data_IF_680154778064
#
_entry.id   IF_680154778064
#
_cell.length_a   1.000
_cell.length_b   1.000
_cell.length_c   1.000
_cell.angle_alpha   90.00
_cell.angle_beta   90.00
_cell.angle_gamma   90.00
#
_symmetry.space_group_name_H-M   'P 1'
#
loop_
_entity.id
_entity.type
_entity.pdbx_description
1 polymer ?
#
# COMPACT_ATOMS: atom_id res chain seq x y z
N UNK A 1 -12.20 28.98 -52.48
CA UNK A 1 -13.89 28.56 -52.28
C UNK A 1 -14.12 26.48 -52.24
N UNK A 2 -12.78 25.84 -51.80
CA UNK A 2 -12.85 24.52 -51.99
C UNK A 2 -12.33 23.77 -51.31
N UNK A 3 -12.64 24.43 -49.84
CA UNK A 3 -12.25 24.08 -48.53
C UNK A 3 -13.07 24.41 -47.47
N UNK A 4 -14.18 24.88 -47.88
CA UNK A 4 -15.55 25.18 -47.10
C UNK A 4 -16.76 24.02 -47.12
N UNK A 5 -16.53 22.96 -48.29
CA UNK A 5 -17.05 21.66 -48.26
C UNK A 5 -17.10 20.48 -47.65
N UNK A 6 -15.77 20.83 -46.85
CA UNK A 6 -15.47 19.10 -46.20
C UNK A 6 -15.56 19.54 -44.51
N UNK A 7 -15.92 20.34 -44.32
CA UNK A 7 -16.68 20.46 -42.98
C UNK A 7 -18.02 19.95 -42.35
N UNK A 8 -18.88 19.87 -43.39
CA UNK A 8 -20.36 19.00 -43.00
C UNK A 8 -20.71 17.93 -43.20
N UNK A 9 -19.35 16.95 -43.21
CA UNK A 9 -19.52 15.24 -43.13
C UNK A 9 -19.18 14.80 -42.01
N UNK A 10 -19.22 14.95 -40.79
CA UNK A 10 -18.32 14.29 -39.50
C UNK A 10 -19.32 14.26 -38.79
N UNK A 11 -20.73 14.81 -38.76
CA UNK A 11 -21.67 14.80 -37.39
C UNK A 11 -22.89 13.74 -37.27
N UNK A 12 -22.56 12.64 -37.46
CA UNK A 12 -23.52 11.36 -37.92
C UNK A 12 -22.62 10.04 -37.23
N UNK A 13 -23.09 9.67 -36.22
CA UNK A 13 -21.99 8.50 -34.92
C UNK A 13 -22.36 8.79 -33.69
N UNK A 14 -23.73 9.02 -33.33
CA UNK A 14 -23.76 8.57 -32.01
C UNK A 14 -24.83 7.31 -32.02
N UNK A 15 -24.35 5.91 -31.83
CA UNK A 15 -24.58 5.06 -30.58
C UNK A 15 -23.90 4.33 -30.27
N UNK A 16 -23.40 4.78 -29.07
CA UNK A 16 -22.11 3.57 -28.36
C UNK A 16 -22.87 3.02 -27.10
N UNK A 17 -23.08 1.79 -27.00
CA UNK A 17 -23.92 0.80 -26.10
C UNK A 17 -23.60 1.09 -24.57
N UNK A 18 -24.72 1.73 -24.10
CA UNK A 18 -24.96 1.56 -22.54
C UNK A 18 -25.15 0.23 -22.12
N UNK A 19 -24.23 -0.61 -21.12
CA UNK A 19 -24.87 -2.01 -20.72
C UNK A 19 -25.12 -1.71 -19.68
N UNK A 20 -27.04 -1.95 -19.44
CA UNK A 20 -27.54 -2.37 -18.34
C UNK A 20 -26.90 -3.44 -17.11
N UNK A 21 -26.58 -3.15 -16.25
CA UNK A 21 -26.07 -4.63 -15.22
C UNK A 21 -27.55 -4.62 -14.17
N UNK A 22 -27.81 -5.64 -14.77
CA UNK A 22 -29.21 -6.29 -13.75
C UNK A 22 -28.67 -6.39 -12.27
N UNK A 23 -29.55 -5.22 -11.27
CA UNK A 23 -29.42 -5.31 -10.29
C UNK A 23 -30.42 -6.51 -9.80
N UNK A 24 -29.74 -7.63 -10.15
CA UNK A 24 -29.78 -8.96 -9.70
C UNK A 24 -29.76 -8.90 -7.97
N UNK A 25 -31.37 -8.92 -7.45
CA UNK A 25 -31.71 -8.95 -5.72
C UNK A 25 -31.26 -9.83 -5.45
N UNK A 26 -30.11 -9.27 -4.10
CA UNK A 26 -29.71 -10.47 -3.39
C UNK A 26 -30.87 -10.93 -2.46
N UNK A 27 -31.43 -11.87 -2.58
CA UNK A 27 -32.40 -12.66 -1.06
C UNK A 27 -31.58 -12.20 0.30
N UNK A 28 -32.28 -11.14 0.56
CA UNK A 28 -31.80 -11.41 2.23
C UNK A 28 -32.61 -12.03 3.29
N UNK A 29 -32.02 -13.59 3.15
CA UNK A 29 -32.14 -14.22 4.07
C UNK A 29 -32.62 -13.47 5.37
N UNK A 30 -33.33 -12.52 5.54
CA UNK A 30 -33.73 -12.02 7.19
C UNK A 30 -33.76 -13.86 8.05
N UNK A 31 -32.84 -14.18 8.21
CA UNK A 31 -32.83 -15.21 9.69
C UNK A 31 -33.11 -13.81 11.07
N UNK A 32 -34.58 -13.90 11.05
CA UNK A 32 -35.52 -13.87 12.34
C UNK A 32 -35.44 -14.64 12.88
N UNK A 33 -33.92 -15.33 14.15
CA UNK A 33 -34.44 -15.82 15.07
C UNK A 33 -35.92 -15.44 15.92
N UNK A 34 -36.90 -16.45 15.53
CA UNK A 34 -37.95 -16.66 15.97
C UNK A 34 -37.55 -16.68 17.81
N UNK A 35 -38.21 -15.91 18.96
CA UNK A 35 -37.70 -15.68 20.16
C UNK A 35 -39.09 -17.13 20.49
N UNK A 36 -38.77 -18.32 20.61
CA UNK A 36 -39.31 -18.89 21.41
C UNK A 36 -39.70 -19.57 22.72
N UNK A 37 -40.53 -18.83 23.69
CA UNK A 37 -40.39 -18.91 24.54
C UNK A 37 -41.12 -20.60 25.41
N UNK A 38 -40.88 -21.50 26.28
CA UNK A 38 -41.56 -21.70 27.19
C UNK A 38 -41.71 -21.14 28.28
N UNK A 39 -42.95 -21.55 29.49
CA UNK A 39 -42.84 -21.18 30.47
C UNK A 39 -42.22 -21.91 31.44
N UNK A 40 -41.80 -21.44 32.23
CA UNK A 40 -41.61 -22.20 33.99
C UNK A 40 -40.09 -22.22 34.55
N UNK A 41 -39.97 -21.73 36.16
CA UNK A 41 -39.74 -21.56 37.22
C UNK A 41 -38.25 -21.54 37.31
N UNK A 42 -37.89 -21.09 37.98
CA UNK A 42 -37.02 -20.53 39.39
C UNK A 42 -35.30 -21.30 39.33
N UNK A 43 -34.58 -20.55 39.15
CA UNK A 43 -33.14 -20.89 39.73
C UNK A 43 -32.38 -19.93 39.74
N UNK A 44 -31.89 -19.59 41.22
CA UNK A 44 -30.69 -18.28 41.61
C UNK A 44 -29.60 -18.36 40.69
N UNK A 45 -29.36 -16.70 40.19
CA UNK A 45 -28.47 -16.67 39.48
C UNK A 45 -27.15 -16.29 40.32
N UNK A 46 -26.15 -17.07 40.22
CA UNK A 46 -24.90 -17.27 40.52
C UNK A 46 -23.94 -17.42 39.32
N UNK A 47 -23.23 -16.34 38.64
CA UNK A 47 -21.79 -16.46 38.50
C UNK A 47 -21.40 -17.16 37.15
N UNK A 48 -21.50 -16.75 36.07
CA UNK A 48 -20.41 -16.80 34.75
C UNK A 48 -20.27 -15.99 33.90
N UNK A 49 -19.18 -15.51 33.50
CA UNK A 49 -18.15 -15.03 32.11
C UNK A 49 -18.15 -13.62 32.01
N UNK A 50 -17.22 -13.22 32.54
CA UNK A 50 -16.69 -12.00 32.46
C UNK A 50 -15.99 -12.20 31.41
N UNK A 51 -16.21 -11.92 30.07
CA UNK A 51 -15.56 -12.12 28.77
C UNK A 51 -14.50 -10.74 28.59
N UNK A 52 -13.77 -11.19 28.98
CA UNK A 52 -12.06 -10.63 29.16
C UNK A 52 -11.52 -10.73 27.67
N UNK A 53 -12.23 -9.48 26.90
CA UNK A 53 -10.85 -9.38 25.93
C UNK A 53 -9.75 -8.62 26.63
N UNK A 54 -8.60 -9.38 26.81
CA UNK A 54 -7.36 -9.35 27.04
C UNK A 54 -7.15 -8.41 25.75
N UNK A 55 -6.78 -6.91 26.15
CA UNK A 55 -6.53 -6.05 25.15
C UNK A 55 -4.93 -6.21 25.12
N UNK A 56 -4.65 -6.91 23.81
CA UNK A 56 -3.25 -7.11 23.38
C UNK A 56 -2.67 -5.53 23.46
N UNK A 57 -1.82 -4.93 24.62
CA UNK A 57 -1.08 -4.43 24.96
C UNK A 57 0.43 -4.99 24.71
N UNK A 58 0.92 -5.17 23.05
CA UNK A 58 2.03 -5.36 22.99
C UNK A 58 2.84 -4.37 23.15
N UNK A 59 3.26 -4.50 24.23
CA UNK A 59 4.24 -2.77 24.61
C UNK A 59 4.85 -2.76 23.29
N UNK A 60 4.21 -1.12 22.68
CA UNK A 60 4.62 -0.51 21.68
C UNK A 60 6.19 -0.09 21.78
N UNK A 61 6.39 -0.08 22.31
CA UNK A 61 8.09 0.38 23.38
C UNK A 61 8.77 -0.89 22.71
N UNK A 62 8.42 -2.03 22.90
CA UNK A 62 9.35 -3.22 22.33
C UNK A 62 9.27 -3.89 21.24
N UNK A 63 8.31 -3.46 20.48
CA UNK A 63 8.38 -3.82 19.13
C UNK A 63 8.71 -2.66 18.39
N UNK A 64 8.96 -1.57 18.75
CA UNK A 64 9.27 -0.30 18.36
C UNK A 64 10.75 -0.50 17.92
N UNK A 65 11.01 -0.83 18.83
CA UNK A 65 13.03 -0.77 18.71
C UNK A 65 13.07 -2.35 17.82
N UNK A 66 12.58 -3.50 17.62
CA UNK A 66 12.48 -4.15 16.76
C UNK A 66 12.58 -3.58 15.03
N UNK A 67 11.70 -2.48 14.95
CA UNK A 67 11.10 -2.21 13.21
C UNK A 67 12.35 -1.32 13.06
N UNK A 68 13.29 -0.43 14.03
CA UNK A 68 14.20 0.34 13.47
C UNK A 68 14.89 -0.33 13.20
N UNK A 69 15.52 -1.63 13.95
CA UNK A 69 16.84 -2.41 13.99
C UNK A 69 16.53 -3.34 12.60
N UNK A 70 14.83 -3.48 11.90
CA UNK A 70 14.73 -4.65 10.84
C UNK A 70 14.89 -4.39 9.63
N UNK A 71 14.50 -4.39 8.51
CA UNK A 71 14.88 -5.08 7.27
C UNK A 71 14.19 -3.30 6.77
N UNK A 72 15.10 -2.84 6.06
CA UNK A 72 14.22 -1.65 5.81
C UNK A 72 14.17 -1.46 3.67
N UNK A 73 14.52 -2.27 3.28
CA UNK A 73 15.45 -2.30 1.99
C UNK A 73 13.73 -3.26 1.17
N UNK A 74 13.74 -2.42 -0.07
CA UNK A 74 12.57 -3.07 -0.80
C UNK A 74 13.24 -3.13 -2.45
N UNK A 75 13.41 -4.64 -2.63
CA UNK A 75 14.08 -4.86 -4.11
C UNK A 75 13.37 -4.79 -5.04
N UNK A 76 13.59 -4.79 -6.13
CA UNK A 76 12.80 -4.34 -7.78
C UNK A 76 13.29 -5.26 -8.82
N UNK A 77 12.95 -5.43 -9.72
CA UNK A 77 13.03 -6.22 -11.01
C UNK A 77 13.59 -4.74 -11.65
N UNK A 78 13.90 -5.84 -12.82
CA UNK A 78 14.81 -4.77 -13.76
C UNK A 78 13.47 -4.00 -14.47
N UNK A 79 13.99 -2.30 -14.89
CA UNK A 79 12.98 -1.34 -15.05
C UNK A 79 11.63 -1.58 -14.21
N UNK A 80 11.57 -1.89 -13.49
CA UNK A 80 10.13 -2.15 -12.59
C UNK A 80 10.39 -1.27 -11.42
N UNK A 81 9.23 -0.42 -11.10
CA UNK A 81 8.91 -0.04 -9.83
C UNK A 81 7.29 -0.57 -9.18
N UNK A 82 7.23 -1.90 -9.79
CA UNK A 82 6.15 -2.71 -8.86
C UNK A 82 6.73 -3.48 -7.70
N UNK A 83 5.91 -2.93 -6.33
CA UNK A 83 6.39 -3.77 -5.25
C UNK A 83 5.92 -5.56 -5.25
N UNK A 84 7.39 -6.23 -4.99
CA UNK A 84 6.69 -7.88 -5.36
C UNK A 84 6.32 -8.26 -3.88
N UNK A 85 5.11 -8.80 -4.13
CA UNK A 85 4.61 -9.42 -2.72
C UNK A 85 5.24 -9.98 -1.48
N UNK A 86 6.67 -10.87 -1.49
CA UNK A 86 7.33 -10.91 -0.51
C UNK A 86 7.87 -9.68 0.71
N UNK A 87 7.57 -8.30 0.38
CA UNK A 87 8.21 -6.89 0.58
C UNK A 87 6.58 -6.56 1.36
N UNK A 88 5.62 -6.31 1.43
CA UNK A 88 3.95 -6.46 1.76
C UNK A 88 4.31 -6.58 3.58
N UNK A 89 4.49 -7.39 3.98
CA UNK A 89 4.86 -7.19 5.36
C UNK A 89 6.08 -6.86 6.12
N UNK A 90 6.85 -6.64 5.28
CA UNK A 90 7.69 -5.32 5.51
C UNK A 90 7.29 -4.01 6.04
N UNK A 91 6.41 -3.56 4.77
CA UNK A 91 5.76 -2.58 4.20
C UNK A 91 4.54 -2.65 5.64
N UNK A 92 3.80 -3.25 5.91
CA UNK A 92 2.66 -3.21 6.89
C UNK A 92 3.04 -3.27 8.25
N UNK A 93 4.61 -3.90 8.33
CA UNK A 93 5.26 -3.33 9.81
C UNK A 93 5.88 -2.16 10.43
N UNK A 94 6.38 -1.48 8.90
CA UNK A 94 6.19 -0.07 8.77
C UNK A 94 5.15 1.10 8.99
N UNK A 95 3.71 0.13 8.40
CA UNK A 95 2.73 1.41 8.51
C UNK A 95 2.01 1.41 10.08
N UNK A 96 2.24 0.51 10.44
CA UNK A 96 1.96 0.09 12.05
C UNK A 96 2.94 0.95 13.04
N UNK A 97 4.32 1.29 12.72
CA UNK A 97 4.84 1.43 13.10
C UNK A 97 4.94 3.15 13.52
N UNK A 98 4.80 3.72 12.12
CA UNK A 98 4.41 5.18 11.83
C UNK A 98 2.78 5.38 12.58
N UNK A 99 1.47 4.45 12.13
CA UNK A 99 0.72 4.94 12.89
C UNK A 99 0.51 5.13 14.49
N UNK A 100 1.27 4.48 14.73
CA UNK A 100 1.64 4.51 16.68
C UNK A 100 1.88 5.64 16.71
N UNK A 101 2.70 6.19 16.07
CA UNK A 101 3.26 7.97 16.39
C UNK A 101 3.28 8.56 14.52
N UNK A 102 2.26 9.76 15.07
CA UNK A 102 2.07 10.47 14.26
C UNK A 102 3.12 11.91 14.04
N UNK A 103 4.31 11.87 15.58
CA UNK A 103 5.39 12.66 15.34
C UNK A 103 6.65 12.11 14.25
N UNK A 104 6.57 10.79 14.58
CA UNK A 104 7.65 10.01 13.21
C UNK A 104 7.85 10.57 11.83
N UNK A 105 8.64 10.93 11.42
CA UNK A 105 8.98 10.67 9.94
C UNK A 105 10.17 10.21 9.39
N UNK A 106 9.72 9.65 7.96
CA UNK A 106 10.10 8.35 6.90
C UNK A 106 11.26 9.10 5.60
N UNK A 107 12.27 9.34 4.96
CA UNK A 107 12.05 9.02 4.04
C UNK A 107 12.42 8.20 3.12
N UNK A 108 11.78 7.85 2.04
CA UNK A 108 11.65 6.74 1.49
C UNK A 108 12.95 7.24 -0.17
N UNK A 109 13.96 6.59 -0.23
CA UNK A 109 14.98 6.85 -0.93
C UNK A 109 15.06 5.64 -1.87
N UNK A 110 14.72 6.32 -3.22
CA UNK A 110 14.97 5.67 -4.51
C UNK A 110 16.29 5.31 -5.20
N UNK A 111 16.29 4.41 -6.07
CA UNK A 111 18.03 4.04 -6.41
C UNK A 111 17.56 3.15 -7.27
N UNK A 112 18.17 3.35 -8.31
CA UNK A 112 18.35 2.64 -9.70
C UNK A 112 19.70 1.14 -10.11
N UNK A 113 19.99 0.60 -10.53
CA UNK A 113 21.38 0.24 -11.04
C UNK A 113 22.00 1.26 -12.28
N UNK A 114 22.66 1.09 -12.87
CA UNK A 114 23.72 2.33 -13.69
C UNK A 114 23.29 2.40 -14.83
N UNK A 115 22.18 1.38 -15.46
CA UNK A 115 22.09 0.98 -16.72
C UNK A 115 21.21 2.05 -16.69
N UNK A 116 21.26 2.69 -18.36
CA UNK A 116 20.59 4.24 -18.68
C UNK A 116 20.64 5.53 -18.56
N UNK A 117 20.14 6.69 -18.76
CA UNK A 117 20.65 7.67 -18.32
C UNK A 117 20.28 8.29 -17.34
N UNK A 118 20.63 9.99 -16.33
CA UNK A 118 20.78 10.19 -15.23
C UNK A 118 19.33 10.27 -15.35
N UNK A 119 18.75 10.91 -15.80
CA UNK A 119 17.18 11.56 -15.92
C UNK A 119 16.44 10.33 -15.46
N UNK A 120 16.35 9.69 -16.78
CA UNK A 120 16.04 8.44 -16.48
C UNK A 120 15.87 7.40 -15.41
N UNK A 121 16.72 7.56 -14.86
CA UNK A 121 17.21 6.49 -13.61
C UNK A 121 16.54 7.20 -12.12
N UNK A 122 16.95 8.79 -12.35
CA UNK A 122 16.29 9.88 -11.33
C UNK A 122 14.74 9.90 -11.14
N UNK A 123 13.90 9.72 -12.39
CA UNK A 123 12.53 9.50 -12.74
C UNK A 123 11.96 8.12 -12.46
N UNK A 124 13.31 7.03 -12.69
CA UNK A 124 12.64 5.68 -12.02
C UNK A 124 12.65 5.11 -10.28
N UNK A 125 13.91 5.96 -9.79
CA UNK A 125 13.77 5.67 -8.62
C UNK A 125 13.01 6.45 -7.60
N UNK A 126 11.88 7.62 -8.62
CA UNK A 126 11.40 8.41 -7.90
C UNK A 126 10.10 7.72 -7.98
N UNK A 127 9.82 6.92 -9.06
CA UNK A 127 8.78 6.04 -8.75
C UNK A 127 8.60 4.81 -7.98
N UNK A 128 9.55 4.65 -7.52
CA UNK A 128 10.17 3.53 -6.99
C UNK A 128 9.62 4.05 -5.11
N UNK A 129 10.14 4.91 -5.21
CA UNK A 129 9.79 5.43 -3.76
C UNK A 129 8.64 6.03 -3.60
N UNK A 130 7.85 6.81 -4.46
CA UNK A 130 6.99 6.88 -4.82
C UNK A 130 5.52 5.67 -4.08
N UNK A 131 5.87 4.91 -5.30
CA UNK A 131 5.34 3.16 -4.85
C UNK A 131 5.02 2.89 -3.49
N UNK A 132 6.43 2.74 -2.59
CA UNK A 132 6.46 2.56 -1.63
C UNK A 132 5.57 3.63 -0.87
N UNK A 133 5.54 4.45 -0.66
CA UNK A 133 5.03 5.81 0.03
C UNK A 133 3.25 5.47 0.05
N UNK A 134 3.10 5.03 -1.81
CA UNK A 134 1.52 4.76 -1.89
C UNK A 134 1.35 3.74 -1.13
N UNK A 135 2.28 2.40 -0.96
CA UNK A 135 1.45 1.43 -0.39
C UNK A 135 1.28 1.53 1.13
N UNK A 136 2.64 2.59 1.69
CA UNK A 136 2.27 3.09 2.94
C UNK A 136 1.01 4.15 3.33
N UNK A 137 0.47 4.68 2.52
CA UNK A 137 -0.56 5.38 2.74
C UNK A 137 -1.85 4.82 2.29
N UNK A 138 -2.18 3.75 1.63
CA UNK A 138 -3.22 2.76 1.26
C UNK A 138 -3.24 2.13 2.56
N UNK A 139 -2.02 1.80 3.42
CA UNK A 139 -2.21 1.46 5.22
C UNK A 139 -2.57 2.01 6.11
N UNK A 140 -2.71 3.33 5.98
CA UNK A 140 -3.08 4.55 6.41
C UNK A 140 -2.33 5.53 7.04
N UNK A 141 -1.13 5.63 6.87
CA UNK A 141 0.17 6.51 7.14
C UNK A 141 -0.48 7.54 6.69
N UNK A 142 -0.49 8.76 7.38
CA UNK A 142 -0.32 9.90 6.98
C UNK A 142 0.57 10.34 5.96
N UNK A 143 0.50 11.70 4.72
CA UNK A 143 1.33 11.76 4.34
C UNK A 143 2.46 12.57 4.98
N UNK A 144 2.30 13.84 5.45
CA UNK A 144 3.44 14.10 6.24
C UNK A 144 4.09 13.65 6.88
N UNK A 145 4.02 12.41 7.30
CA UNK A 145 4.89 11.73 7.65
C UNK A 145 5.77 10.91 6.64
N UNK A 146 5.85 11.14 5.50
CA UNK A 146 6.62 10.40 4.15
C UNK A 146 6.89 11.18 3.26
N UNK A 147 8.22 11.29 2.99
CA UNK A 147 8.80 11.85 1.82
C UNK A 147 9.65 10.74 0.96
N UNK A 148 9.17 11.06 -0.49
CA UNK A 148 9.69 10.07 -1.78
C UNK A 148 11.23 11.21 -2.13
N UNK A 149 11.67 10.66 -2.25
CA UNK A 149 12.69 11.09 -2.86
C UNK A 149 13.85 10.23 -3.44
N UNK A 150 14.65 10.44 -4.32
CA UNK A 150 15.44 9.70 -5.77
C UNK A 150 16.63 10.13 -5.36
N UNK A 151 17.19 9.07 -5.53
CA UNK A 151 18.64 9.00 -5.98
C UNK A 151 19.51 8.50 -7.03
N UNK A 152 18.22 8.17 -8.09
CA UNK A 152 18.62 7.09 -8.91
C UNK A 152 19.84 6.65 -9.15
N UNK A 153 20.48 6.37 -10.00
CA UNK A 153 21.76 5.88 -10.18
C UNK A 153 23.09 6.49 -8.76
N UNK A 154 22.78 7.58 -8.48
CA UNK A 154 23.76 8.74 -8.31
C UNK A 154 24.50 7.86 -6.51
N UNK A 155 23.72 7.01 -6.29
CA UNK A 155 23.97 6.01 -4.48
C UNK A 155 23.79 4.73 -4.93
N UNK A 156 24.68 4.15 -5.44
CA UNK A 156 25.21 2.95 -5.37
C UNK A 156 24.94 2.14 -3.93
N UNK A 157 24.28 0.76 -3.77
CA UNK A 157 24.36 0.12 -2.26
C UNK A 157 25.53 -0.93 -2.14
N UNK A 158 26.09 -0.93 -4.28
CA UNK A 158 27.20 -1.95 -4.31
C UNK A 158 27.59 -1.65 -5.59
N UNK A 159 29.01 -1.29 -5.46
CA UNK A 159 29.62 -1.09 -6.65
C UNK A 159 29.98 -2.06 -7.42
N UNK A 160 29.19 -1.76 -8.97
CA UNK A 160 29.78 -3.38 -9.98
C UNK A 160 28.76 -3.04 -10.95
N UNK A 161 28.75 -3.65 -12.04
CA UNK A 161 28.51 -4.08 -13.22
C UNK A 161 27.54 -5.03 -13.55
N UNK A 162 27.75 -6.26 -12.61
CA UNK A 162 27.50 -7.16 -13.06
C UNK A 162 26.02 -7.27 -12.05
N UNK A 163 24.71 -8.67 -12.48
CA UNK A 163 23.42 -8.49 -12.18
C UNK A 163 23.49 -8.33 -10.91
N UNK A 164 24.44 -9.27 -10.10
CA UNK A 164 24.31 -9.50 -8.76
C UNK A 164 24.32 -7.92 -7.72
N UNK A 165 25.51 -7.56 -8.33
CA UNK A 165 25.31 -5.47 -8.07
C UNK A 165 24.08 -4.71 -8.43
N UNK A 166 23.67 -5.05 -9.94
CA UNK A 166 22.48 -4.18 -9.91
C UNK A 166 21.38 -4.69 -9.43
N UNK A 167 20.99 -6.15 -8.96
CA UNK A 167 19.88 -6.55 -8.07
C UNK A 167 19.99 -5.85 -6.78
N UNK A 168 21.27 -5.52 -6.29
CA UNK A 168 21.33 -4.86 -4.84
C UNK A 168 21.25 -2.96 -4.65
N UNK A 169 21.25 -2.96 -6.74
CA UNK A 169 21.37 -1.24 -6.61
C UNK A 169 19.63 -1.11 -7.07
N UNK A 170 18.68 -2.03 -7.37
CA UNK A 170 17.39 -1.05 -7.84
C UNK A 170 16.60 -1.61 -6.32
N UNK A 171 16.42 -0.81 -5.71
CA UNK A 171 15.90 -0.51 -4.18
C UNK A 171 15.23 0.58 -3.81
N UNK A 172 14.84 0.69 -3.20
CA UNK A 172 13.70 1.84 -2.11
C UNK A 172 14.31 1.55 -0.84
N UNK A 173 14.65 2.74 0.19
CA UNK A 173 15.12 2.75 1.57
C UNK A 173 14.03 3.07 2.48
N UNK A 174 13.55 2.97 3.50
CA UNK A 174 13.37 3.58 4.29
C UNK A 174 14.26 3.96 5.59
N UNK A 175 13.69 5.27 5.55
CA UNK A 175 15.14 6.46 6.63
C UNK A 175 13.87 6.93 7.35
N UNK A 176 14.39 6.71 8.43
CA UNK A 176 13.78 7.06 9.67
C UNK A 176 14.51 8.35 10.17
N UNK A 177 13.75 9.81 10.14
CA UNK A 177 14.68 11.01 10.63
C UNK A 177 14.11 11.58 12.29
#
# INVERSE_FOLDING_TARGET
>A
MKRIFLILAVTALMAGCGSTTNLDEVPVVDKTGTSVLPPGANGSGSAVGKGDVTSVDVGASSQNAAIVGGPRVVYFDYDSYVIKPEFQSLIEVHARYLKADKSRKVAIEGHTDERGGREYNLALGQKRAEAVRSALGLLGVVDSQVEAVSFGKEKPAVQGSDEAAMAKNRRAEIRYK
#
